data_IF_754752475130
#
_entry.id   IF_754752475130
#
_cell.length_a   1.000
_cell.length_b   1.000
_cell.length_c   1.000
_cell.angle_alpha   90.00
_cell.angle_beta   90.00
_cell.angle_gamma   90.00
#
_symmetry.space_group_name_H-M   'P 1'
#
loop_
_entity.id
_entity.type
_entity.pdbx_description
1 polymer ?
#
# COMPACT_ATOMS: atom_id res chain seq x y z
N UNK A 1 -22.69 -12.25 12.95
CA UNK A 1 -22.41 -11.32 13.36
C UNK A 1 -22.06 -10.34 12.75
N UNK A 2 -22.21 -9.12 13.51
CA UNK A 2 -21.81 -7.60 13.33
C UNK A 2 -20.11 -8.47 13.31
N UNK A 3 -19.22 -7.75 12.04
CA UNK A 3 -17.78 -7.41 11.54
C UNK A 3 -17.01 -6.63 13.06
N UNK A 4 -18.18 -5.63 13.55
CA UNK A 4 -17.60 -4.92 14.58
C UNK A 4 -17.60 -5.74 16.22
N UNK A 5 -18.23 -6.90 16.15
CA UNK A 5 -18.54 -8.01 17.17
C UNK A 5 -17.26 -8.59 17.41
N UNK A 6 -16.27 -9.47 16.46
CA UNK A 6 -15.50 -10.15 16.56
C UNK A 6 -14.51 -9.70 17.45
N UNK A 7 -13.51 -8.46 16.83
CA UNK A 7 -12.48 -7.75 17.96
C UNK A 7 -13.05 -7.78 19.23
N UNK A 8 -14.33 -7.48 19.53
CA UNK A 8 -14.97 -7.73 21.20
C UNK A 8 -15.06 -8.45 21.54
N UNK A 9 -15.12 -9.67 20.83
CA UNK A 9 -15.20 -11.26 22.11
C UNK A 9 -13.82 -11.69 21.59
N UNK A 10 -13.14 -11.20 20.63
CA UNK A 10 -11.66 -11.68 20.97
C UNK A 10 -10.80 -10.68 22.31
N UNK A 11 -10.79 -9.45 21.69
CA UNK A 11 -9.77 -8.94 22.95
C UNK A 11 -10.53 -8.47 24.45
N UNK A 12 -11.69 -9.35 24.75
CA UNK A 12 -12.33 -9.49 26.13
C UNK A 12 -11.76 -11.25 27.09
N UNK A 13 -11.45 -11.77 25.82
CA UNK A 13 -10.86 -13.05 26.50
C UNK A 13 -9.13 -12.34 27.15
N UNK A 14 -8.99 -11.70 26.73
CA UNK A 14 -7.44 -10.89 27.58
C UNK A 14 -8.12 -9.86 28.57
N UNK A 15 -9.24 -9.48 28.74
CA UNK A 15 -9.48 -8.72 29.71
C UNK A 15 -9.59 -7.02 29.10
N UNK A 16 -9.13 -7.30 27.83
CA UNK A 16 -9.15 -5.80 27.22
C UNK A 16 -10.84 -5.20 26.67
N UNK A 17 -11.18 -4.15 27.13
CA UNK A 17 -12.47 -3.51 26.55
C UNK A 17 -12.08 -2.35 25.33
N UNK A 18 -12.72 -2.73 24.32
CA UNK A 18 -13.02 -1.60 22.86
C UNK A 18 -13.93 -0.37 23.98
N UNK A 19 -13.56 0.82 23.65
CA UNK A 19 -14.72 2.04 23.90
C UNK A 19 -14.40 2.37 22.68
N UNK A 20 -13.75 2.17 21.56
CA UNK A 20 -14.31 3.24 20.17
C UNK A 20 -13.97 2.47 19.14
N UNK A 21 -14.50 2.61 17.68
CA UNK A 21 -13.85 2.22 16.54
C UNK A 21 -14.03 2.94 15.44
N UNK A 22 -13.12 3.09 14.53
CA UNK A 22 -12.54 3.02 13.35
C UNK A 22 -13.28 2.18 12.20
N UNK A 23 -13.52 2.56 11.07
CA UNK A 23 -13.51 1.51 10.30
C UNK A 23 -12.42 1.66 9.63
N UNK A 24 -12.01 0.58 8.25
CA UNK A 24 -10.89 0.22 7.98
C UNK A 24 -10.39 1.63 7.29
N UNK A 25 -10.94 1.54 6.42
CA UNK A 25 -10.50 3.28 5.32
C UNK A 25 -10.56 4.58 6.08
N UNK A 26 -11.15 4.14 6.63
CA UNK A 26 -10.94 5.67 7.87
C UNK A 26 -9.91 5.52 8.92
N UNK A 27 -9.22 4.58 9.41
CA UNK A 27 -8.03 4.13 9.69
C UNK A 27 -6.81 4.32 9.06
N UNK A 28 -6.91 4.12 7.60
CA UNK A 28 -5.79 4.49 6.36
C UNK A 28 -5.77 5.59 6.27
N UNK A 29 -7.02 6.36 6.33
CA UNK A 29 -6.82 8.11 5.88
C UNK A 29 -6.60 9.03 6.97
N UNK A 30 -6.93 8.46 8.39
CA UNK A 30 -6.14 8.87 9.06
C UNK A 30 -4.87 9.08 9.33
N UNK A 31 -4.24 7.53 9.64
CA UNK A 31 -2.91 7.20 9.94
C UNK A 31 -1.67 8.43 8.40
N UNK A 32 -2.73 8.21 7.53
CA UNK A 32 -1.86 9.31 6.23
C UNK A 32 -2.37 10.62 6.25
N UNK A 33 -2.93 10.94 6.45
CA UNK A 33 -3.39 12.44 6.77
C UNK A 33 -3.41 13.36 7.97
N UNK A 34 -2.95 12.46 9.27
CA UNK A 34 -2.65 13.07 10.77
C UNK A 34 -0.84 13.22 10.65
N UNK A 35 -0.24 12.09 10.11
CA UNK A 35 0.82 12.00 10.00
C UNK A 35 1.41 13.13 8.62
N UNK A 36 0.51 13.60 7.78
CA UNK A 36 1.21 14.62 6.94
C UNK A 36 1.76 15.83 6.92
N UNK A 37 2.25 16.35 6.34
CA UNK A 37 2.89 17.67 6.80
C UNK A 37 1.39 18.97 6.46
N UNK A 38 1.15 18.31 5.59
CA UNK A 38 -0.65 19.24 5.25
C UNK A 38 -1.56 19.45 5.44
N UNK A 39 -1.81 21.03 6.10
CA UNK A 39 -3.24 21.20 7.05
C UNK A 39 -4.72 20.98 5.39
N UNK A 40 -4.14 21.73 4.74
CA UNK A 40 -5.31 21.38 3.44
C UNK A 40 -4.62 20.11 2.61
N UNK A 41 -5.52 19.00 2.68
CA UNK A 41 -5.58 17.88 1.28
C UNK A 41 -6.36 17.13 1.04
N UNK A 42 -6.00 16.60 -0.20
CA UNK A 42 -6.85 15.25 -0.24
C UNK A 42 -6.40 13.62 0.15
N UNK A 43 -7.20 12.89 0.98
CA UNK A 43 -6.66 11.54 0.78
C UNK A 43 -7.35 10.67 0.19
N UNK A 44 -6.52 9.82 -1.01
CA UNK A 44 -7.03 8.51 -1.34
C UNK A 44 -6.71 7.21 -0.92
N UNK A 45 -7.31 6.53 -0.05
CA UNK A 45 -6.88 5.28 0.25
C UNK A 45 -7.56 4.51 -1.13
N UNK A 46 -7.03 3.29 -1.21
CA UNK A 46 -6.45 2.22 -2.36
C UNK A 46 -6.00 0.74 -1.37
N UNK A 47 -7.14 -0.04 -1.82
CA UNK A 47 -6.58 -1.43 -1.02
C UNK A 47 -7.18 -2.60 -1.76
N UNK A 48 -7.29 -3.58 -1.12
CA UNK A 48 -7.49 -4.88 -1.87
C UNK A 48 -9.22 -4.74 -1.35
N UNK A 49 -9.36 -4.95 -0.56
CA UNK A 49 -10.73 -4.42 0.35
C UNK A 49 -10.52 -4.70 1.86
N UNK A 50 -11.23 -3.85 2.21
CA UNK A 50 -11.79 -2.88 3.60
C UNK A 50 -12.87 -2.98 4.20
N UNK A 51 -13.18 -3.87 5.03
CA UNK A 51 -14.82 -4.40 5.80
C UNK A 51 -15.67 -4.60 3.38
N UNK A 52 -15.99 -3.52 3.03
CA UNK A 52 -16.36 -3.48 1.74
C UNK A 52 -15.44 -2.37 0.66
N UNK A 53 -15.34 -1.72 1.31
CA UNK A 53 -14.59 -0.64 0.41
C UNK A 53 -13.75 -1.04 0.10
N UNK A 54 -13.01 -0.93 -1.43
CA UNK A 54 -11.70 -0.90 -2.35
C UNK A 54 -11.21 0.44 -2.63
N UNK A 55 -12.17 1.57 -2.16
CA UNK A 55 -11.38 2.59 -2.34
C UNK A 55 -12.16 4.02 -1.68
N UNK A 56 -11.44 4.52 -0.74
CA UNK A 56 -12.37 5.91 -0.92
C UNK A 56 -11.48 7.15 -0.60
N UNK A 57 -12.44 8.08 -1.04
CA UNK A 57 -11.83 9.61 -1.40
C UNK A 57 -11.73 10.77 -0.12
N UNK A 58 -11.18 11.24 0.76
CA UNK A 58 -11.72 11.94 1.48
C UNK A 58 -11.04 13.72 1.13
N UNK A 59 -12.06 14.62 1.64
CA UNK A 59 -11.77 15.92 1.61
C UNK A 59 -11.39 16.41 2.94
N UNK A 60 -10.13 16.69 3.70
CA UNK A 60 -9.66 16.57 4.69
C UNK A 60 -10.29 15.19 5.54
N UNK A 61 -10.88 15.28 6.14
CA UNK A 61 -11.95 14.37 6.93
C UNK A 61 -12.69 13.90 6.82
N UNK A 62 -13.32 14.71 5.57
CA UNK A 62 -15.12 14.30 4.99
C UNK A 62 -14.44 13.50 4.22
N UNK A 63 -15.28 12.14 4.29
CA UNK A 63 -15.22 11.42 3.30
C UNK A 63 -16.44 12.16 1.85
N UNK A 64 -16.07 12.23 0.51
CA UNK A 64 -16.72 12.57 -0.51
C UNK A 64 -16.71 11.67 -1.74
N UNK A 65 -16.17 10.53 -1.43
CA UNK A 65 -16.54 9.11 -2.50
C UNK A 65 -15.54 7.82 -2.32
N UNK A 66 -16.41 7.20 -2.42
CA UNK A 66 -16.05 5.56 -2.41
C UNK A 66 -16.73 4.67 -3.31
N UNK A 67 -15.71 3.55 -3.48
CA UNK A 67 -15.90 2.23 -4.57
C UNK A 67 -16.02 1.09 -3.35
N UNK A 68 -16.97 0.43 -4.10
CA UNK A 68 -17.37 -0.90 -2.86
C UNK A 68 -16.47 -2.22 -4.14
N UNK A 69 -16.45 -3.50 -3.17
CA UNK A 69 -16.51 -4.61 -3.90
C UNK A 69 -17.51 -5.01 -4.79
N UNK A 70 -17.62 -5.37 -5.95
CA UNK A 70 -16.55 -6.24 -6.33
C UNK A 70 -15.45 -5.44 -7.18
N UNK A 71 -15.46 -4.44 -7.85
CA UNK A 71 -14.86 -3.61 -8.10
C UNK A 71 -13.11 -3.25 -7.33
N UNK A 72 -12.30 -3.90 -7.70
CA UNK A 72 -10.48 -3.41 -6.79
C UNK A 72 -9.43 -3.19 -7.84
N UNK A 73 -9.18 -2.22 -7.75
CA UNK A 73 -7.47 -2.34 -7.78
C UNK A 73 -6.29 -3.19 -7.37
N UNK A 74 -6.40 -3.17 -6.15
CA UNK A 74 -5.83 -4.17 -4.93
C UNK A 74 -5.89 -5.61 -5.96
N UNK A 75 -7.66 -6.11 -5.40
CA UNK A 75 -7.56 -7.33 -5.52
C UNK A 75 -7.19 -8.08 -7.17
N UNK A 76 -7.24 -6.81 -8.07
CA UNK A 76 -7.31 -7.16 -9.19
C UNK A 76 -5.37 -7.39 -9.85
N UNK A 77 -4.76 -6.50 -9.16
CA UNK A 77 -3.05 -6.93 -8.60
C UNK A 77 -2.76 -7.78 -8.29
N UNK A 78 -3.29 -8.15 -6.91
CA UNK A 78 -3.08 -9.64 -6.33
C UNK A 78 -3.57 -10.81 -6.98
N UNK A 79 -4.40 -10.58 -7.96
CA UNK A 79 -4.64 -12.00 -8.33
C UNK A 79 -3.81 -11.76 -9.60
N UNK A 80 -3.38 -10.87 -10.19
CA UNK A 80 -2.28 -11.31 -11.44
C UNK A 80 -1.02 -11.49 -10.83
N UNK A 81 -0.69 -11.36 -9.65
CA UNK A 81 0.33 -11.75 -8.00
C UNK A 81 0.42 -13.31 -8.48
N UNK A 82 -0.76 -13.99 -8.17
CA UNK A 82 -1.08 -15.30 -7.73
C UNK A 82 -0.54 -15.71 -8.88
N UNK A 83 -1.40 -15.22 -10.32
CA UNK A 83 -1.42 -15.90 -11.81
C UNK A 83 -0.05 -16.08 -11.88
N UNK A 84 0.94 -15.18 -11.90
CA UNK A 84 2.37 -15.36 -12.52
C UNK A 84 3.35 -15.98 -11.52
N UNK A 85 2.68 -17.04 -10.15
CA UNK A 85 3.03 -18.06 -9.54
C UNK A 85 3.87 -17.39 -8.04
N UNK A 86 3.70 -16.16 -7.85
CA UNK A 86 3.95 -15.16 -6.84
C UNK A 86 2.15 -14.99 -5.60
N UNK A 87 3.32 -15.26 -4.67
CA UNK A 87 1.87 -14.97 -3.82
C UNK A 87 1.35 -13.64 -3.46
N UNK A 88 -0.22 -13.71 -3.53
CA UNK A 88 -1.20 -12.72 -3.39
C UNK A 88 -1.23 -11.97 -1.31
N UNK A 89 -1.01 -10.81 -1.75
CA UNK A 89 -0.34 -9.95 -0.61
C UNK A 89 0.55 -10.16 0.06
N UNK A 90 1.51 -10.33 -0.69
CA UNK A 90 2.63 -10.40 0.34
C UNK A 90 3.72 -10.18 -0.75
N UNK A 91 3.76 -10.35 -2.09
CA UNK A 91 4.74 -10.18 -3.10
C UNK A 91 4.52 -9.66 -4.36
N UNK A 92 3.32 -8.80 -4.23
CA UNK A 92 2.86 -7.59 -5.37
C UNK A 92 4.29 -6.54 -5.28
N UNK A 93 5.37 -6.07 -4.82
CA UNK A 93 6.26 -5.62 -5.01
C UNK A 93 7.21 -6.27 -6.11
N UNK A 94 7.06 -7.99 -6.03
CA UNK A 94 8.03 -8.30 -7.23
C UNK A 94 7.34 -8.40 -8.18
N UNK A 95 5.67 -8.61 -8.41
CA UNK A 95 5.15 -8.12 -9.74
C UNK A 95 5.34 -6.83 -10.04
N UNK A 96 5.31 -5.62 -9.13
CA UNK A 96 5.85 -4.42 -9.79
C UNK A 96 7.15 -3.95 -10.05
N UNK A 97 8.57 -4.88 -9.87
CA UNK A 97 9.49 -4.84 -10.15
C UNK A 97 9.39 -5.65 -11.66
N UNK A 98 9.28 -6.92 -11.92
CA UNK A 98 8.72 -7.56 -13.06
C UNK A 98 8.18 -6.82 -14.04
N UNK A 99 7.50 -5.90 -13.78
CA UNK A 99 6.83 -5.04 -14.97
C UNK A 99 7.92 -4.36 -15.83
N UNK A 100 8.88 -3.87 -15.18
CA UNK A 100 10.43 -3.73 -15.81
C UNK A 100 10.73 -3.81 -17.04
N UNK A 101 10.57 -5.12 -17.06
CA UNK A 101 11.21 -6.42 -18.03
C UNK A 101 10.14 -6.41 -18.81
N UNK A 102 8.79 -6.41 -18.85
CA UNK A 102 7.93 -6.50 -19.77
C UNK A 102 6.82 -6.06 -20.64
N UNK A 103 6.39 -6.07 -21.55
CA UNK A 103 6.28 -4.87 -22.24
C UNK A 103 4.08 -4.70 -22.05
N UNK A 104 3.45 -4.11 -21.67
CA UNK A 104 1.88 -4.18 -21.81
C UNK A 104 1.12 -4.11 -22.76
N UNK A 105 0.82 -5.18 -23.15
CA UNK A 105 0.45 -5.68 -24.23
C UNK A 105 -1.03 -6.32 -24.37
N UNK A 106 -1.88 -6.37 -22.84
CA UNK A 106 -2.71 -7.03 -22.39
C UNK A 106 -3.59 -6.03 -21.47
N UNK A 107 -2.81 -5.05 -21.41
CA UNK A 107 -3.79 -3.81 -20.70
C UNK A 107 -5.13 -3.28 -21.01
N UNK A 108 -5.35 -3.84 -22.52
CA UNK A 108 -7.17 -3.36 -22.36
C UNK A 108 -7.88 -4.52 -22.28
N UNK A 109 -7.32 -5.71 -22.47
CA UNK A 109 -7.75 -6.64 -22.36
C UNK A 109 -8.04 -7.04 -20.97
N UNK A 110 -7.11 -6.77 -19.94
CA UNK A 110 -7.36 -6.90 -18.07
C UNK A 110 -8.08 -5.52 -17.93
N UNK A 111 -8.03 -4.98 -18.50
CA UNK A 111 -9.27 -3.81 -18.24
C UNK A 111 -11.06 -4.32 -18.30
N UNK A 112 -10.95 -4.66 -19.44
CA UNK A 112 -12.33 -5.01 -19.78
C UNK A 112 -12.99 -6.20 -19.32
N UNK A 113 -11.90 -7.51 -19.38
CA UNK A 113 -12.33 -8.21 -18.60
C UNK A 113 -12.25 -9.02 -16.99
N UNK A 114 -11.31 -8.64 -16.83
CA UNK A 114 -10.78 -9.07 -15.01
C UNK A 114 -10.58 -7.66 -14.02
N UNK A 115 -10.21 -6.50 -14.68
CA UNK A 115 -10.92 -5.37 -13.83
C UNK A 115 -12.39 -5.34 -13.03
N UNK A 116 -13.14 -5.47 -13.93
CA UNK A 116 -14.82 -5.82 -13.89
C UNK A 116 -15.41 -6.78 -13.06
N UNK A 117 -14.31 -7.72 -12.81
CA UNK A 117 -14.52 -9.14 -12.10
C UNK A 117 -14.60 -9.24 -10.66
N UNK A 118 -15.24 -10.23 -9.99
CA UNK A 118 -14.91 -10.56 -8.54
C UNK A 118 -13.07 -11.31 -8.71
N UNK A 119 -12.50 -10.56 -8.32
CA UNK A 119 -10.75 -10.90 -8.11
C UNK A 119 -10.84 -11.50 -7.61
N UNK A 120 -11.17 -11.75 -6.27
CA UNK A 120 -11.10 -12.63 -4.90
C UNK A 120 -10.75 -14.14 -4.89
N UNK A 121 -11.24 -14.81 -6.15
CA UNK A 121 -10.54 -16.10 -6.85
C UNK A 121 -9.63 -16.10 -7.36
N UNK A 122 -9.07 -15.09 -7.65
CA UNK A 122 -7.89 -14.97 -8.79
C UNK A 122 -8.41 -14.52 -10.27
N UNK A 123 -7.78 -14.61 -10.90
CA UNK A 123 -8.31 -14.47 -12.97
C UNK A 123 -8.27 -15.54 -13.46
N UNK A 124 -9.54 -15.83 -14.26
CA UNK A 124 -9.34 -17.02 -14.84
C UNK A 124 -8.05 -18.22 -15.97
N UNK A 125 -7.82 -18.85 -15.36
CA UNK A 125 -6.25 -19.82 -15.88
C UNK A 125 -6.52 -19.77 -17.25
N UNK A 126 -7.25 -20.26 -17.91
CA UNK A 126 -7.58 -20.17 -19.70
C UNK A 126 -7.30 -18.86 -20.22
N UNK A 127 -7.85 -17.80 -19.39
CA UNK A 127 -7.18 -16.52 -20.21
C UNK A 127 -5.95 -16.29 -20.52
N UNK A 128 -5.28 -15.98 -21.56
CA UNK A 128 -3.92 -15.41 -21.86
C UNK A 128 -2.82 -16.35 -21.38
N UNK A 129 -2.93 -17.47 -22.15
CA UNK A 129 -2.25 -18.47 -21.55
C UNK A 129 -0.87 -18.72 -22.52
N UNK A 130 -1.22 -17.88 -23.43
CA UNK A 130 0.72 -17.81 -24.10
C UNK A 130 1.49 -16.34 -23.65
N UNK A 131 0.66 -15.26 -22.37
CA UNK A 131 1.65 -14.11 -22.40
C UNK A 131 2.44 -14.91 -21.17
N UNK A 132 3.48 -14.08 -21.57
CA UNK A 132 4.76 -13.80 -20.47
C UNK A 132 4.54 -13.47 -18.85
N UNK A 133 5.32 -13.79 -17.94
CA UNK A 133 4.65 -13.35 -16.86
C UNK A 133 4.99 -11.65 -16.83
N UNK A 134 6.21 -11.69 -17.13
CA UNK A 134 6.94 -9.91 -17.54
C UNK A 134 5.47 -9.34 -18.29
N UNK A 135 4.93 -9.73 -19.28
CA UNK A 135 4.15 -8.93 -19.97
C UNK A 135 2.65 -8.49 -19.17
N UNK A 136 2.25 -9.78 -18.32
CA UNK A 136 1.39 -9.96 -17.47
C UNK A 136 0.97 -8.68 -16.48
N UNK A 137 2.79 -8.61 -15.97
CA UNK A 137 3.03 -7.62 -14.66
C UNK A 137 3.28 -6.51 -15.57
N UNK A 138 3.59 -6.49 -16.60
CA UNK A 138 3.93 -4.98 -17.04
C UNK A 138 2.22 -3.93 -17.55
N UNK A 139 1.24 -5.21 -17.43
CA UNK A 139 -0.32 -4.90 -18.01
C UNK A 139 -1.10 -4.63 -16.93
N UNK A 140 -0.76 -5.15 -15.65
CA UNK A 140 -0.99 -5.09 -14.38
C UNK A 140 -0.95 -3.70 -14.13
N UNK A 141 0.48 -3.40 -14.07
CA UNK A 141 1.09 -2.14 -13.38
C UNK A 141 0.71 -1.23 -14.40
N UNK A 142 0.57 -1.06 -15.79
CA UNK A 142 0.13 -0.34 -16.72
C UNK A 142 -1.62 -0.04 -16.35
N UNK A 143 -2.31 -1.34 -16.28
CA UNK A 143 -3.75 -0.64 -15.88
C UNK A 143 -3.75 0.23 -14.20
N UNK A 144 -3.13 -0.52 -13.54
CA UNK A 144 -3.31 0.08 -12.11
C UNK A 144 -2.96 1.96 -11.69
N UNK A 145 -1.79 1.96 -13.24
CA UNK A 145 -1.27 3.46 -13.17
C UNK A 145 -2.37 4.28 -13.89
N UNK A 146 -3.02 3.59 -14.96
CA UNK A 146 -4.00 4.10 -15.61
C UNK A 146 -5.23 4.65 -15.32
N UNK A 147 -5.30 3.77 -14.20
CA UNK A 147 -6.90 3.83 -13.20
C UNK A 147 -6.25 5.23 -12.48
N UNK A 148 -5.53 4.85 -11.12
CA UNK A 148 -5.33 5.45 -10.28
C UNK A 148 -5.05 7.19 -10.79
N UNK A 149 -4.17 7.29 -12.10
CA UNK A 149 -4.25 8.80 -12.83
C UNK A 149 -5.23 9.07 -12.93
N UNK A 150 -6.62 8.86 -13.42
CA UNK A 150 -7.57 8.88 -14.16
C UNK A 150 -8.60 9.46 -13.30
N UNK A 151 -8.41 9.02 -11.75
CA UNK A 151 -8.69 8.66 -10.43
C UNK A 151 -9.01 10.18 -10.26
N UNK A 152 -7.35 10.21 -9.96
CA UNK A 152 -6.23 11.12 -9.32
C UNK A 152 -6.85 12.93 -9.98
N UNK A 153 -6.61 12.26 -10.97
CA UNK A 153 -6.89 13.96 -12.08
C UNK A 153 -8.66 14.08 -12.35
N UNK A 154 -9.68 13.25 -12.22
CA UNK A 154 -10.99 13.09 -11.90
C UNK A 154 -11.38 14.09 -10.86
N UNK A 155 -11.13 13.33 -9.85
CA UNK A 155 -11.20 14.01 -8.28
C UNK A 155 -10.65 14.47 -7.23
N UNK A 156 -9.23 14.38 -7.35
CA UNK A 156 -8.40 15.05 -6.44
C UNK A 156 -8.28 16.45 -7.08
N UNK A 157 -8.97 17.54 -6.41
CA UNK A 157 -8.80 18.94 -6.95
C UNK A 157 -7.81 19.61 -6.47
N UNK A 158 -7.09 19.31 -4.82
CA UNK A 158 -6.39 19.96 -4.60
C UNK A 158 -4.75 19.46 -4.87
N UNK A 159 -3.64 20.68 -4.48
CA UNK A 159 -2.65 19.79 -5.23
C UNK A 159 -1.96 18.66 -3.90
N UNK A 160 -2.08 18.95 -2.60
CA UNK A 160 -1.93 18.30 -1.59
C UNK A 160 -2.44 17.04 -1.89
N UNK A 161 -1.77 15.87 -1.86
CA UNK A 161 -2.44 14.06 -2.08
C UNK A 161 -1.82 13.67 -1.11
N UNK A 162 -2.56 13.30 0.22
CA UNK A 162 -1.47 11.57 0.89
C UNK A 162 -2.84 10.08 0.11
N UNK A 163 -1.79 9.25 0.19
CA UNK A 163 -2.15 8.30 -0.70
C UNK A 163 -1.92 7.07 0.46
N UNK A 164 -3.03 6.36 0.68
CA UNK A 164 -2.32 5.21 2.01
C UNK A 164 -3.75 3.89 1.48
N UNK A 165 -3.53 2.79 2.47
CA UNK A 165 -3.65 1.76 1.98
C UNK A 165 -2.96 0.34 1.20
N UNK A 166 -3.15 -0.17 1.32
CA UNK A 166 -1.84 -1.35 0.36
C UNK A 166 -1.24 -1.09 -0.61
N UNK A 167 -2.05 -0.64 -0.98
CA UNK A 167 -2.31 0.24 -2.97
C UNK A 167 -0.88 1.06 -3.11
N UNK A 168 -0.84 2.24 -1.72
CA UNK A 168 0.01 2.75 -1.64
C UNK A 168 1.13 2.62 -1.86
N UNK A 169 1.84 1.66 -1.73
CA UNK A 169 3.00 1.22 -1.79
C UNK A 169 3.77 1.08 -3.30
N UNK A 170 2.84 1.05 -3.91
CA UNK A 170 3.26 1.12 -5.69
C UNK A 170 3.84 2.22 -5.41
N UNK A 171 5.13 2.13 -5.65
CA UNK A 171 5.80 3.80 -6.04
C UNK A 171 6.08 4.15 -7.77
N UNK A 172 6.20 3.21 -8.17
CA UNK A 172 6.16 3.57 -9.49
C UNK A 172 4.54 4.59 -10.42
N UNK A 173 3.58 3.85 -9.22
CA UNK A 173 2.63 4.30 -10.01
C UNK A 173 2.06 5.75 -9.40
N UNK A 174 2.92 5.64 -8.44
CA UNK A 174 2.58 7.55 -7.32
C UNK A 174 3.85 8.42 -7.73
N UNK A 175 5.12 8.18 -8.32
CA UNK A 175 5.52 8.87 -9.29
C UNK A 175 4.94 9.51 -10.38
N UNK A 176 4.11 9.01 -11.01
CA UNK A 176 3.95 9.73 -12.24
C UNK A 176 2.77 10.35 -11.95
N UNK A 177 2.38 10.46 -10.50
CA UNK A 177 1.11 11.65 -10.35
C UNK A 177 1.69 13.04 -10.07
N UNK A 178 0.83 14.18 -10.35
CA UNK A 178 1.75 15.54 -10.67
C UNK A 178 1.00 16.18 -9.18
N UNK A 179 1.70 15.46 -7.76
CA UNK A 179 0.82 16.23 -6.89
C UNK A 179 2.10 16.35 -5.63
N UNK A 180 1.61 17.24 -4.67
CA UNK A 180 2.56 17.19 -3.76
C UNK A 180 2.18 15.90 -2.86
N UNK A 181 2.40 15.22 -2.86
CA UNK A 181 2.54 13.48 -2.02
C UNK A 181 3.06 13.17 -1.17
N UNK A 182 2.01 12.98 0.16
CA UNK A 182 2.70 12.58 0.96
C UNK A 182 1.95 11.07 0.93
N UNK A 183 3.15 9.80 1.53
CA UNK A 183 2.34 8.58 1.78
C UNK A 183 3.34 7.78 3.43
N UNK A 184 2.55 7.60 4.00
CA UNK A 184 3.14 6.83 5.77
C UNK A 184 3.59 6.15 5.26
N UNK A 185 4.94 6.02 5.94
CA UNK A 185 5.77 4.71 5.79
C UNK A 185 5.72 3.10 5.77
N UNK A 186 4.05 3.01 6.44
CA UNK A 186 3.57 2.06 6.75
C UNK A 186 2.37 2.17 6.45
N UNK A 187 1.75 2.14 5.04
CA UNK A 187 0.13 3.19 5.04
C UNK A 187 -0.73 1.86 4.61
N UNK A 188 -0.16 0.55 4.57
CA UNK A 188 -1.06 -0.85 4.71
C UNK A 188 -1.87 -0.72 6.03
N UNK A 189 -2.51 -2.17 6.23
CA UNK A 189 -3.11 -2.33 7.43
C UNK A 189 -2.22 -2.66 8.66
N UNK A 190 -1.29 -2.83 8.45
CA UNK A 190 -0.14 -3.30 10.00
C UNK A 190 0.08 -1.41 10.47
N UNK A 191 0.43 -0.41 9.74
CA UNK A 191 0.36 0.55 9.86
C UNK A 191 -1.22 1.27 10.32
N UNK A 192 -2.06 0.98 9.71
CA UNK A 192 -3.67 1.26 10.14
C UNK A 192 -4.17 1.43 10.65
N UNK A 193 -3.70 0.96 12.44
CA UNK A 193 -3.91 0.76 13.57
C UNK A 193 -3.02 2.11 14.32
N UNK A 194 -2.30 2.55 13.66
CA UNK A 194 -1.58 4.33 14.22
C UNK A 194 -2.25 4.74 13.53
N UNK A 195 -3.41 4.48 12.64
CA UNK A 195 -4.48 5.69 12.18
C UNK A 195 -5.79 5.59 13.26
N UNK A 196 -5.75 4.79 13.70
CA UNK A 196 -7.22 4.35 14.68
C UNK A 196 -6.77 5.52 15.60
N UNK A 197 -6.16 6.07 16.04
CA UNK A 197 -6.09 7.25 16.92
C UNK A 197 -6.54 8.70 16.91
N UNK A 198 -5.77 8.76 15.76
CA UNK A 198 -6.48 10.18 15.27
C UNK A 198 -7.38 10.45 14.27
N UNK A 199 -8.14 8.96 13.78
CA UNK A 199 -9.58 9.21 13.29
C UNK A 199 -10.71 8.79 14.55
N UNK A 200 -10.26 9.25 16.00
CA UNK A 200 -11.18 9.10 16.77
C UNK A 200 -10.97 10.60 17.49
N UNK A 201 -9.29 10.64 17.69
CA UNK A 201 -9.25 12.23 18.57
C UNK A 201 -9.23 13.39 17.50
N UNK A 202 -9.15 12.95 16.03
CA UNK A 202 -8.87 14.27 15.13
C UNK A 202 -7.67 15.31 15.55
N UNK A 203 -6.39 14.63 15.96
CA UNK A 203 -5.11 15.37 16.21
C UNK A 203 -4.18 14.85 15.59
N UNK A 204 -3.47 15.77 14.78
CA UNK A 204 -2.01 15.55 14.20
C UNK A 204 -1.20 14.78 15.04
N UNK A 205 -0.38 13.52 14.66
CA UNK A 205 0.52 12.99 15.32
C UNK A 205 1.71 14.01 15.58
N UNK A 206 2.55 13.47 16.67
CA UNK A 206 3.66 13.98 16.66
C UNK A 206 4.45 13.47 15.64
N UNK A 207 4.83 13.19 14.50
CA UNK A 207 5.04 12.11 13.66
C UNK A 207 6.82 12.57 13.92
N UNK A 208 7.73 11.66 13.92
CA UNK A 208 9.10 11.78 13.83
C UNK A 208 10.29 11.26 13.04
N UNK A 209 8.71 10.53 11.92
CA UNK A 209 9.61 10.02 10.84
C UNK A 209 9.63 8.55 10.43
N UNK A 210 10.05 7.56 9.79
CA UNK A 210 10.08 6.03 9.87
C UNK A 210 10.49 5.66 10.63
N UNK A 211 11.90 6.01 11.33
CA UNK A 211 12.72 4.96 12.17
C UNK A 211 11.97 5.09 13.81
N UNK A 212 11.16 4.47 13.65
CA UNK A 212 10.22 4.22 15.35
C UNK A 212 10.92 2.90 15.72
N UNK A 213 11.88 1.63 15.49
CA UNK A 213 11.40 0.68 15.91
C UNK A 213 13.17 0.41 17.01
N UNK A 214 13.67 -0.70 17.16
CA UNK A 214 14.56 -0.89 18.34
C UNK A 214 15.82 -0.33 17.40
N UNK A 215 17.14 0.33 18.61
CA UNK A 215 17.68 0.95 18.19
C UNK A 215 19.12 0.09 17.93
N UNK A 216 19.44 0.30 17.08
CA UNK A 216 21.03 -0.63 17.13
C UNK A 216 22.03 0.76 16.98
N UNK A 217 22.58 0.86 18.30
CA UNK A 217 23.85 2.23 18.27
C UNK A 217 24.94 2.34 17.71
N UNK A 218 25.52 3.38 17.42
CA UNK A 218 27.07 3.29 16.19
C UNK A 218 26.99 3.86 14.86
N UNK A 219 27.74 4.41 14.29
CA UNK A 219 28.01 4.97 13.30
C UNK A 219 27.63 3.95 12.24
N UNK A 220 27.39 4.44 11.10
CA UNK A 220 26.86 3.40 9.88
C UNK A 220 28.49 2.88 9.17
N UNK A 221 28.63 1.49 9.08
CA UNK A 221 29.33 1.30 8.56
C UNK A 221 29.98 0.99 7.62
N UNK A 222 29.76 2.34 6.59
CA UNK A 222 30.21 2.31 5.12
C UNK A 222 31.55 1.21 4.73
N UNK A 223 32.89 1.53 5.28
CA UNK A 223 33.76 0.67 5.04
C UNK A 223 33.60 -0.85 4.91
N UNK A 224 32.84 -1.38 5.98
CA UNK A 224 32.65 -2.70 6.08
C UNK A 224 31.52 -3.17 4.94
N UNK A 225 30.69 -2.07 5.01
CA UNK A 225 29.49 -2.75 3.49
C UNK A 225 30.37 -2.38 2.10
N UNK A 226 31.07 -1.80 2.03
CA UNK A 226 32.02 -1.63 0.72
C UNK A 226 32.72 -3.11 0.59
N UNK A 227 33.34 -3.26 1.67
CA UNK A 227 34.38 -4.29 1.42
C UNK A 227 33.71 -6.14 1.56
N UNK A 228 32.34 -5.52 1.84
CA UNK A 228 31.88 -7.34 1.74
C UNK A 228 31.03 -7.07 0.69
N UNK A 229 30.34 -6.17 0.18
CA UNK A 229 30.00 -5.94 -1.42
C UNK A 229 30.99 -6.83 -1.91
N UNK A 230 32.06 -6.27 -2.15
CA UNK A 230 33.30 -6.10 -3.02
C UNK A 230 33.32 -7.75 -2.87
N UNK A 231 33.55 -8.04 -1.90
CA UNK A 231 33.88 -10.00 -1.84
C UNK A 231 32.68 -10.42 -1.96
N UNK A 232 31.42 -10.63 -1.41
CA UNK A 232 30.51 -11.59 -1.01
C UNK A 232 29.12 -11.36 -2.39
N UNK A 233 29.22 -9.92 -3.06
CA UNK A 233 28.37 -9.13 -3.63
C UNK A 233 27.05 -9.32 -3.55
N UNK A 234 26.57 -9.42 -1.45
CA UNK A 234 25.76 -9.10 -0.80
C UNK A 234 26.14 -8.78 0.72
N UNK A 235 25.27 -8.39 1.68
CA UNK A 235 25.37 -7.68 2.51
C UNK A 235 23.76 -7.02 3.29
N UNK A 236 23.56 -7.82 4.66
CA UNK A 236 22.96 -7.63 5.26
C UNK A 236 23.12 -6.36 6.21
N UNK A 237 22.39 -5.41 6.02
CA UNK A 237 22.96 -4.25 7.42
C UNK A 237 22.19 -3.81 8.54
N UNK A 238 22.43 -3.57 9.69
CA UNK A 238 21.21 -3.67 10.99
C UNK A 238 22.19 -2.64 11.56
N UNK A 239 21.83 -1.01 11.47
CA UNK A 239 22.19 0.39 12.24
C UNK A 239 21.28 1.53 12.35
N UNK A 240 21.32 1.38 13.14
CA UNK A 240 20.30 2.95 13.79
C UNK A 240 18.90 2.38 14.27
N UNK A 241 17.95 3.13 14.28
CA UNK A 241 16.56 1.91 14.91
C UNK A 241 15.90 1.95 13.40
N UNK A 242 15.06 0.61 13.83
CA UNK A 242 14.09 0.14 12.68
C UNK A 242 13.33 0.93 12.15
N UNK A 243 13.16 0.43 10.40
CA UNK A 243 11.82 1.40 9.87
C UNK A 243 10.75 0.51 10.40
N UNK A 244 9.57 1.31 10.48
CA UNK A 244 8.39 1.22 10.29
C UNK A 244 8.02 1.45 9.05
N UNK A 245 7.39 0.29 8.77
CA UNK A 245 6.93 0.27 7.42
C UNK A 245 7.79 -1.02 6.47
N UNK A 246 6.84 -1.91 5.89
CA UNK A 246 7.47 -3.16 5.07
C UNK A 246 8.68 -2.62 4.08
N UNK A 247 9.34 -1.46 3.64
CA UNK A 247 10.13 -1.00 2.66
C UNK A 247 11.74 -0.95 3.70
N UNK A 248 12.71 -1.52 3.17
CA UNK A 248 13.92 -1.00 3.60
C UNK A 248 14.56 0.34 3.41
N UNK A 249 15.21 1.29 4.44
CA UNK A 249 15.14 2.53 4.33
C UNK A 249 16.48 2.83 4.42
N UNK A 250 17.62 1.57 4.45
CA UNK A 250 18.98 1.40 4.83
C UNK A 250 19.26 1.13 6.22
N UNK A 251 18.35 1.52 7.32
CA UNK A 251 19.00 0.82 8.39
C UNK A 251 18.42 -0.97 8.96
N UNK A 252 17.35 -1.23 7.94
CA UNK A 252 17.38 -3.15 8.56
C UNK A 252 17.29 -3.34 6.53
N UNK A 253 18.88 -3.42 6.06
CA UNK A 253 18.76 -3.52 4.37
C UNK A 253 19.02 -4.58 4.13
N UNK A 254 19.17 -5.41 3.07
CA UNK A 254 19.55 -6.10 2.11
C UNK A 254 20.33 -5.09 0.83
N UNK A 255 21.55 -5.02 0.42
CA UNK A 255 22.15 -4.65 -0.34
C UNK A 255 23.03 -5.72 -1.22
N UNK A 256 22.85 -5.06 -2.55
CA UNK A 256 23.74 -6.22 -3.50
C UNK A 256 23.90 -5.55 -4.93
#
# INVERSE_FOLDING_TARGET
>A
LNMKDLPSIYLRQFGIKIDEYATHHHSHMAGGYYTSPFEDAMTLTVDAIGEMETMSLWDNEKMIGRQQYPISLGLLYSAVTQRIGLKPNEEEYITMGMAAYGKPRYTTFIKENWLKRNNHKGVPNNDLTWATDYDLAASVQKVYEDELSKIVKKHCKKINLVISGGCALNCVANSNLKRNIWIMPNPGDSGSALGCIPAITKQKLNWKGPFLGQDIPGEYPVDSIIKELKANKMVGVANGRAEFGPRALGNRSLLA
#
